data_IF_127484491902
#
_entry.id   IF_127484491902
#
_cell.length_a   1.000
_cell.length_b   1.000
_cell.length_c   1.000
_cell.angle_alpha   90.00
_cell.angle_beta   90.00
_cell.angle_gamma   90.00
#
_symmetry.space_group_name_H-M   'P 1'
#
loop_
_entity.id
_entity.type
_entity.pdbx_description
1 polymer ?
#
# COMPACT_ATOMS: atom_id res chain seq x y z
N UNK A 1 42.30 15.88 -42.97
CA UNK A 1 43.79 15.03 -42.63
C UNK A 1 43.15 14.63 -41.03
N UNK A 2 42.56 13.50 -40.84
CA UNK A 2 42.80 11.67 -40.50
C UNK A 2 44.19 11.39 -39.97
N UNK A 3 43.42 11.06 -38.41
CA UNK A 3 43.90 9.67 -38.32
C UNK A 3 44.00 9.57 -36.90
N UNK A 4 42.90 8.89 -36.57
CA UNK A 4 43.00 7.65 -35.66
C UNK A 4 44.29 7.16 -35.02
N UNK A 5 43.62 6.58 -33.51
CA UNK A 5 43.84 4.86 -32.91
C UNK A 5 42.83 4.66 -31.89
N UNK A 6 41.83 4.23 -31.77
CA UNK A 6 41.68 2.79 -31.90
C UNK A 6 42.37 1.97 -30.89
N UNK A 7 42.01 1.50 -29.91
CA UNK A 7 42.47 0.68 -28.87
C UNK A 7 41.45 -0.25 -28.54
N UNK A 8 40.98 -1.13 -29.13
CA UNK A 8 40.77 -2.87 -28.81
C UNK A 8 41.67 -3.55 -27.91
N UNK A 9 41.16 -4.13 -27.08
CA UNK A 9 41.64 -5.01 -25.86
C UNK A 9 40.11 -5.91 -25.90
N UNK A 10 40.29 -7.21 -26.62
CA UNK A 10 39.79 -8.33 -26.77
C UNK A 10 40.59 -8.93 -25.39
N UNK A 11 39.57 -10.41 -24.97
CA UNK A 11 40.26 -11.58 -24.40
C UNK A 11 40.62 -11.82 -23.20
N UNK A 12 40.26 -12.78 -22.48
CA UNK A 12 39.90 -13.99 -22.50
C UNK A 12 38.91 -14.54 -21.40
N UNK A 13 38.69 -16.05 -21.30
CA UNK A 13 38.26 -17.24 -20.74
C UNK A 13 37.06 -17.02 -19.52
N UNK A 14 36.31 -17.57 -19.10
CA UNK A 14 36.05 -18.98 -19.47
C UNK A 14 35.02 -19.95 -19.08
N UNK A 15 34.64 -20.87 -19.34
CA UNK A 15 33.49 -21.31 -18.55
C UNK A 15 34.08 -22.14 -17.75
N UNK A 16 33.65 -22.47 -16.11
CA UNK A 16 33.23 -23.66 -15.58
C UNK A 16 32.06 -24.46 -14.96
N UNK A 17 31.90 -25.29 -15.84
CA UNK A 17 30.61 -26.22 -15.27
C UNK A 17 30.78 -26.94 -13.84
N UNK A 18 29.14 -27.61 -13.92
CA UNK A 18 29.24 -28.85 -13.32
C UNK A 18 28.87 -28.56 -11.21
N UNK A 19 28.62 -28.85 -10.12
CA UNK A 19 27.83 -29.99 -10.14
C UNK A 19 27.27 -30.46 -8.62
N UNK A 20 25.94 -30.91 -8.48
CA UNK A 20 25.17 -31.67 -7.64
C UNK A 20 24.44 -30.62 -6.47
N UNK A 21 22.72 -31.29 -6.12
CA UNK A 21 22.06 -31.73 -5.89
C UNK A 21 22.02 -32.64 -4.16
N UNK A 22 21.25 -32.83 -3.95
CA UNK A 22 20.87 -33.47 -2.81
C UNK A 22 20.41 -32.81 -1.29
N UNK A 23 18.82 -32.61 -1.35
CA UNK A 23 18.28 -33.45 -0.63
C UNK A 23 18.28 -33.14 0.75
N UNK A 24 17.32 -32.60 1.72
CA UNK A 24 17.11 -33.79 3.25
C UNK A 24 15.34 -33.31 3.11
N UNK A 25 14.31 -33.84 3.56
CA UNK A 25 13.12 -33.89 4.15
C UNK A 25 13.40 -33.60 5.40
N UNK A 26 12.31 -33.17 6.41
CA UNK A 26 12.07 -33.30 7.93
C UNK A 26 10.59 -33.05 7.89
N UNK A 27 10.07 -34.47 8.25
CA UNK A 27 8.68 -34.21 8.70
C UNK A 27 9.20 -34.64 10.57
N UNK A 28 8.44 -34.35 11.17
CA UNK A 28 8.41 -35.05 13.06
C UNK A 28 7.43 -34.19 12.75
N UNK A 29 5.91 -34.62 13.43
CA UNK A 29 4.95 -34.34 14.12
C UNK A 29 4.78 -35.30 14.92
N UNK A 30 4.43 -35.27 16.64
CA UNK A 30 3.73 -35.93 17.71
C UNK A 30 4.14 -34.99 18.72
N UNK A 31 3.39 -34.60 19.33
CA UNK A 31 2.24 -35.09 20.64
C UNK A 31 2.62 -35.04 21.71
N UNK A 32 1.62 -34.10 22.84
CA UNK A 32 1.67 -34.84 24.04
C UNK A 32 0.36 -33.57 24.56
N UNK A 33 -0.68 -34.41 24.97
CA UNK A 33 -2.22 -33.70 25.27
C UNK A 33 -1.78 -33.95 26.91
N UNK A 34 -2.42 -32.87 27.97
CA UNK A 34 -2.91 -33.67 28.92
C UNK A 34 -3.78 -32.59 29.08
N UNK A 35 -5.18 -33.29 29.97
CA UNK A 35 -6.01 -32.87 30.33
C UNK A 35 -6.18 -32.61 31.93
N UNK A 36 -6.76 -31.40 32.44
CA UNK A 36 -8.06 -32.03 33.36
C UNK A 36 -8.60 -30.75 34.04
N UNK A 37 -9.82 -30.91 34.16
CA UNK A 37 -10.37 -29.61 34.85
C UNK A 37 -10.60 -30.19 36.47
N UNK A 38 -10.95 -29.01 37.32
CA UNK A 38 -12.04 -29.13 38.56
C UNK A 38 -12.37 -27.86 38.69
N UNK A 39 -14.05 -27.94 39.18
CA UNK A 39 -14.59 -26.80 39.40
C UNK A 39 -14.37 -26.77 41.46
N UNK A 40 -15.05 -25.69 41.22
CA UNK A 40 -16.41 -25.78 42.69
C UNK A 40 -16.64 -24.39 43.16
N UNK A 41 -18.09 -24.24 43.05
CA UNK A 41 -18.68 -23.36 43.48
C UNK A 41 -18.84 -22.82 45.14
N UNK A 42 -19.01 -21.66 45.45
CA UNK A 42 -19.86 -21.42 46.53
C UNK A 42 -21.08 -20.42 46.49
N UNK A 43 -22.27 -20.51 47.30
CA UNK A 43 -23.13 -19.75 46.70
C UNK A 43 -23.55 -19.10 48.20
N UNK A 44 -23.66 -17.65 47.59
CA UNK A 44 -25.08 -17.17 48.52
C UNK A 44 -25.30 -16.50 49.85
N UNK A 45 -25.82 -15.45 50.47
CA UNK A 45 -26.98 -15.24 50.26
C UNK A 45 -27.46 -13.15 50.29
N UNK A 46 -28.43 -13.21 49.81
CA UNK A 46 -29.62 -11.85 49.68
C UNK A 46 -29.50 -10.71 50.69
N UNK A 47 -29.99 -9.43 50.15
CA UNK A 47 -31.34 -8.73 50.74
C UNK A 47 -31.47 -7.22 49.79
N UNK A 48 -32.01 -7.04 49.23
CA UNK A 48 -33.36 -6.32 49.20
C UNK A 48 -32.83 -4.98 50.21
N UNK A 49 -33.26 -3.71 49.44
CA UNK A 49 -33.77 -3.12 48.00
C UNK A 49 -34.28 -1.83 48.10
N UNK A 50 -34.23 -1.27 47.18
CA UNK A 50 -35.20 0.48 47.49
C UNK A 50 -34.80 1.37 46.62
N UNK A 51 -35.56 2.27 45.81
CA UNK A 51 -35.93 3.28 44.81
C UNK A 51 -34.60 4.58 44.63
N UNK A 52 -34.05 4.71 43.64
CA UNK A 52 -33.48 6.06 43.37
C UNK A 52 -33.15 6.43 41.70
N UNK A 53 -34.25 6.52 41.07
CA UNK A 53 -33.96 7.61 40.34
C UNK A 53 -33.08 7.46 39.05
N UNK A 54 -33.76 7.14 37.85
CA UNK A 54 -33.40 6.69 36.30
C UNK A 54 -33.34 8.36 36.24
N UNK A 55 -31.75 8.15 35.77
CA UNK A 55 -31.17 9.59 34.63
C UNK A 55 -31.09 8.86 33.15
N UNK A 56 -31.58 9.38 31.95
CA UNK A 56 -30.86 8.78 30.84
C UNK A 56 -29.58 8.79 30.28
N UNK A 57 -29.28 7.79 30.50
CA UNK A 57 -27.42 7.56 29.76
C UNK A 57 -27.88 7.74 28.13
N UNK A 58 -27.29 9.33 27.84
CA UNK A 58 -27.22 9.50 26.35
C UNK A 58 -26.50 8.40 25.62
N UNK A 59 -26.92 8.14 24.65
CA UNK A 59 -27.15 6.86 23.40
C UNK A 59 -25.82 6.88 22.56
N UNK A 60 -24.70 6.21 23.05
CA UNK A 60 -23.57 6.20 21.98
C UNK A 60 -24.18 5.88 20.77
N UNK A 61 -24.68 6.52 20.02
CA UNK A 61 -24.84 6.35 18.64
C UNK A 61 -23.31 6.40 18.09
N UNK A 62 -22.98 5.19 17.19
CA UNK A 62 -21.94 4.66 16.72
C UNK A 62 -22.28 5.77 15.37
N UNK A 63 -21.85 6.91 15.40
CA UNK A 63 -21.90 7.19 13.91
C UNK A 63 -20.56 7.12 13.38
N UNK A 64 -20.56 7.08 11.93
CA UNK A 64 -19.26 6.72 11.32
C UNK A 64 -18.83 7.70 10.98
N UNK A 65 -17.04 7.51 11.39
CA UNK A 65 -16.28 8.59 10.90
C UNK A 65 -16.92 9.60 9.86
N UNK A 66 -17.56 10.38 9.50
CA UNK A 66 -17.50 12.25 8.64
C UNK A 66 -16.16 12.46 8.15
N UNK A 67 -16.13 11.63 7.04
CA UNK A 67 -14.65 11.99 5.88
C UNK A 67 -14.59 12.98 5.86
N UNK A 68 -15.55 14.30 6.13
CA UNK A 68 -15.63 15.59 5.53
C UNK A 68 -15.16 16.88 6.55
N UNK A 69 -14.84 16.22 7.92
CA UNK A 69 -14.04 16.93 9.08
C UNK A 69 -13.22 16.21 9.69
N UNK A 70 -11.38 16.82 9.05
CA UNK A 70 -10.53 16.10 9.49
C UNK A 70 -10.27 17.41 9.36
N UNK A 71 -8.91 17.89 10.39
CA UNK A 71 -8.52 19.43 10.45
C UNK A 71 -7.74 19.73 9.40
N UNK A 72 -7.70 21.00 9.17
CA UNK A 72 -6.69 22.43 8.50
C UNK A 72 -6.37 21.29 7.17
N UNK A 73 -6.52 21.48 6.11
CA UNK A 73 -6.08 21.12 5.03
C UNK A 73 -4.68 21.57 4.60
N UNK A 74 -3.57 21.06 5.08
CA UNK A 74 -2.45 22.19 5.11
C UNK A 74 -1.80 22.07 3.92
N UNK A 75 -2.05 20.90 3.14
CA UNK A 75 -1.74 20.98 1.63
C UNK A 75 -2.73 20.28 0.94
N UNK A 76 -3.23 21.03 -0.07
CA UNK A 76 -3.96 19.88 -1.35
C UNK A 76 -2.66 19.58 -2.44
N UNK A 77 -2.91 18.35 -2.96
CA UNK A 77 -2.59 18.18 -4.63
C UNK A 77 -3.51 16.69 -4.52
N UNK A 78 -3.36 16.58 -6.27
CA UNK A 78 -4.38 15.21 -6.74
C UNK A 78 -5.53 15.86 -6.98
N UNK A 79 -6.53 14.79 -7.22
CA UNK A 79 -7.89 15.18 -7.86
C UNK A 79 -8.96 15.60 -6.65
N UNK A 80 -9.53 16.11 -6.91
CA UNK A 80 -10.36 16.50 -6.12
C UNK A 80 -11.91 15.49 -5.87
N UNK A 81 -11.90 15.48 -4.53
CA UNK A 81 -13.18 14.51 -4.24
C UNK A 81 -14.24 14.24 -5.10
N UNK A 82 -15.21 13.48 -5.38
CA UNK A 82 -15.68 12.92 -6.44
C UNK A 82 -15.27 13.34 -8.29
N UNK A 83 -14.26 13.45 -8.50
CA UNK A 83 -13.81 13.43 -9.60
C UNK A 83 -13.42 11.53 -10.46
N UNK A 84 -13.69 11.87 -11.36
CA UNK A 84 -13.31 10.41 -12.17
C UNK A 84 -11.95 10.89 -12.03
N UNK A 85 -11.14 9.32 -11.84
CA UNK A 85 -9.50 8.78 -12.31
C UNK A 85 -9.62 8.97 -14.08
N UNK A 86 -9.05 9.32 -14.41
CA UNK A 86 -8.77 9.27 -16.16
C UNK A 86 -7.95 8.07 -16.59
N UNK A 87 -7.89 7.18 -17.35
CA UNK A 87 -6.73 6.66 -17.84
C UNK A 87 -5.50 6.91 -18.39
N UNK A 88 -4.56 6.34 -17.70
CA UNK A 88 -3.11 6.52 -18.11
C UNK A 88 -2.27 5.32 -17.72
N UNK A 89 -1.49 5.56 -18.71
CA UNK A 89 -0.33 3.86 -18.74
C UNK A 89 0.96 4.49 -18.17
N UNK A 90 1.56 3.02 -17.19
CA UNK A 90 2.73 2.60 -16.32
C UNK A 90 3.44 1.78 -16.78
N UNK A 91 4.75 1.51 -16.70
CA UNK A 91 5.15 0.40 -16.75
C UNK A 91 5.02 -0.39 -15.20
N UNK A 92 4.77 -1.47 -15.19
CA UNK A 92 5.02 -2.24 -14.36
C UNK A 92 6.17 -2.58 -13.80
N UNK A 93 6.68 -2.59 -13.00
CA UNK A 93 7.72 -3.29 -12.15
C UNK A 93 8.31 -4.07 -10.81
N UNK A 94 6.86 -4.94 -10.61
CA UNK A 94 7.10 -5.81 -9.18
C UNK A 94 5.95 -6.70 -9.24
N UNK A 95 4.93 -5.91 -10.22
CA UNK A 95 3.73 -6.40 -10.11
C UNK A 95 3.12 -7.81 -11.25
N UNK A 96 2.09 -8.54 -11.51
CA UNK A 96 1.83 -9.48 -12.28
C UNK A 96 1.71 -9.04 -13.76
N UNK A 97 2.15 -8.12 -14.87
CA UNK A 97 2.24 -7.90 -15.64
C UNK A 97 4.08 -7.15 -15.86
N UNK A 98 5.15 -7.70 -14.64
CA UNK A 98 6.01 -6.81 -15.04
C UNK A 98 6.99 -7.10 -16.57
N UNK A 99 7.44 -5.65 -16.78
CA UNK A 99 8.20 -5.27 -17.80
C UNK A 99 6.73 -4.68 -19.11
N UNK A 100 5.74 -4.55 -18.77
CA UNK A 100 4.74 -4.13 -19.95
C UNK A 100 4.33 -3.03 -19.09
N UNK A 101 4.18 -1.95 -20.37
CA UNK A 101 2.96 -0.71 -20.23
C UNK A 101 1.46 -0.83 -19.98
N UNK A 102 1.04 -0.51 -19.54
CA UNK A 102 -0.78 -0.73 -19.47
C UNK A 102 -1.28 0.29 -17.98
N UNK A 103 -2.24 0.54 -18.05
CA UNK A 103 -3.39 1.11 -17.94
C UNK A 103 -4.07 0.45 -16.50
N UNK A 104 -3.95 0.59 -14.88
CA UNK A 104 -4.40 -0.05 -13.90
C UNK A 104 -5.55 0.17 -13.49
N UNK A 105 -5.78 1.43 -13.89
CA UNK A 105 -7.28 2.13 -13.77
C UNK A 105 -7.92 1.42 -14.42
N UNK A 106 -7.79 0.82 -16.03
CA UNK A 106 -8.87 0.12 -16.76
C UNK A 106 -8.88 -1.08 -16.64
N UNK A 107 -7.68 -2.04 -16.01
CA UNK A 107 -7.68 -3.01 -15.60
C UNK A 107 -8.41 -3.09 -14.48
N UNK A 108 -8.35 -1.99 -13.38
CA UNK A 108 -9.11 -2.79 -12.04
C UNK A 108 -10.87 -1.82 -12.54
N UNK A 109 -11.10 -1.29 -13.24
CA UNK A 109 -12.67 -0.95 -13.70
C UNK A 109 -13.00 -0.62 -12.04
N UNK A 110 -14.14 -0.87 -11.53
CA UNK A 110 -15.14 -0.45 -11.07
C UNK A 110 -14.69 -0.87 -9.40
N UNK A 111 -13.59 -1.38 -9.44
CA UNK A 111 -13.09 -1.75 -7.91
C UNK A 111 -12.72 -1.07 -7.12
N UNK A 112 -12.60 -0.74 -5.55
CA UNK A 112 -11.75 0.08 -4.95
C UNK A 112 -10.76 0.18 -5.21
N UNK A 113 -10.17 1.24 -5.13
CA UNK A 113 -8.61 1.74 -5.42
C UNK A 113 -7.75 2.13 -4.78
N UNK A 114 -6.55 1.62 -4.34
CA UNK A 114 -5.43 3.48 -3.39
C UNK A 114 -4.43 3.35 -4.44
N UNK A 115 -4.47 4.34 -5.45
CA UNK A 115 -3.91 5.03 -6.23
C UNK A 115 -2.51 5.97 -4.89
N UNK A 116 -1.29 5.28 -5.38
CA UNK A 116 -0.04 6.17 -4.70
C UNK A 116 0.48 6.52 -5.41
N UNK A 117 1.12 8.03 -5.43
CA UNK A 117 1.70 8.70 -6.33
C UNK A 117 2.72 9.02 -6.14
N UNK A 118 4.13 8.86 -5.98
CA UNK A 118 5.46 9.24 -5.08
C UNK A 118 6.51 9.57 -6.24
N UNK A 119 7.11 10.31 -5.59
CA UNK A 119 8.27 11.21 -6.24
C UNK A 119 9.53 10.96 -4.97
N UNK A 120 9.20 10.25 -4.04
CA UNK A 120 10.31 10.17 -2.82
C UNK A 120 10.06 8.64 -2.49
N UNK A 121 11.13 7.74 -2.36
CA UNK A 121 10.99 6.50 -1.68
C UNK A 121 11.90 6.68 -0.51
N UNK A 122 11.47 7.38 0.91
CA UNK A 122 12.01 7.02 2.25
C UNK A 122 11.31 5.94 3.23
N UNK A 123 11.80 6.14 4.44
CA UNK A 123 11.25 5.34 5.33
C UNK A 123 9.72 5.10 5.69
N UNK A 124 9.33 5.84 5.65
CA UNK A 124 7.94 6.49 5.68
C UNK A 124 6.74 5.97 4.76
N UNK A 125 7.41 6.30 3.76
CA UNK A 125 6.65 5.95 2.12
C UNK A 125 6.57 4.29 2.16
N UNK A 126 7.63 3.64 2.36
CA UNK A 126 7.80 1.91 2.33
C UNK A 126 6.74 1.41 3.01
N UNK A 127 7.16 1.94 4.30
CA UNK A 127 5.93 1.76 5.32
C UNK A 127 4.84 1.83 4.77
N UNK A 128 4.20 3.36 4.34
CA UNK A 128 2.59 3.25 4.01
C UNK A 128 2.40 1.95 2.81
N UNK A 129 3.86 2.19 2.05
CA UNK A 129 3.01 0.94 1.00
C UNK A 129 2.94 -0.24 1.43
N UNK A 130 3.80 -0.66 2.26
CA UNK A 130 3.58 -2.11 3.07
C UNK A 130 2.56 -2.50 3.60
N UNK A 131 1.86 -1.19 4.03
CA UNK A 131 0.78 -1.25 5.10
C UNK A 131 -0.80 -1.81 4.24
N UNK A 132 -0.47 -1.08 3.08
CA UNK A 132 -1.53 -0.88 2.15
C UNK A 132 -1.31 -2.08 1.50
N UNK A 133 -0.22 -2.83 1.02
CA UNK A 133 0.08 -4.15 0.46
C UNK A 133 -1.34 -5.08 1.53
N UNK A 134 -0.64 -4.56 2.57
CA UNK A 134 -1.63 -5.93 3.64
C UNK A 134 -2.88 -5.84 4.02
N UNK A 135 -3.69 -4.24 3.83
CA UNK A 135 -5.12 -4.41 3.48
C UNK A 135 -5.53 -4.93 2.24
N UNK A 136 -4.58 -4.66 1.03
CA UNK A 136 -4.94 -5.39 0.21
C UNK A 136 -5.28 -7.00 0.13
N UNK A 137 -3.91 -7.36 0.96
CA UNK A 137 -3.92 -8.93 1.37
C UNK A 137 -5.28 -9.26 1.84
N UNK A 138 -5.52 -8.53 2.82
CA UNK A 138 -6.58 -8.44 3.96
C UNK A 138 -8.16 -8.40 3.03
N UNK A 139 -8.21 -7.65 2.29
CA UNK A 139 -9.76 -7.33 1.67
C UNK A 139 -9.52 -7.87 0.28
N UNK A 140 -9.27 -9.30 -0.11
CA UNK A 140 -8.87 -9.82 -1.37
C UNK A 140 -10.92 -9.82 -2.00
N UNK A 141 -11.88 -10.73 -1.10
CA UNK A 141 -12.44 -11.15 -1.83
C UNK A 141 -13.49 -9.57 -1.62
N UNK A 142 -13.28 -8.64 -0.91
CA UNK A 142 -13.46 -7.17 -1.45
C UNK A 142 -13.63 -6.28 -2.43
N UNK A 143 -12.67 -6.88 -3.75
CA UNK A 143 -11.23 -7.15 -4.37
C UNK A 143 -10.92 -5.77 -4.11
N UNK A 144 -10.72 -5.38 -2.74
CA UNK A 144 -9.85 -4.60 -3.08
C UNK A 144 -7.96 -4.05 -3.93
N UNK A 145 -7.86 -3.34 -4.52
CA UNK A 145 -6.43 -2.50 -5.48
C UNK A 145 -5.82 -1.84 -4.66
N UNK A 146 -4.42 -2.00 -5.20
CA UNK A 146 -3.85 -0.87 -5.05
C UNK A 146 -2.53 -0.90 -6.25
N UNK A 147 -2.16 0.15 -6.51
CA UNK A 147 -0.70 0.56 -7.19
C UNK A 147 -0.28 1.48 -6.99
N UNK A 148 1.44 1.20 -6.85
CA UNK A 148 2.11 2.57 -6.86
C UNK A 148 2.53 2.90 -8.02
N UNK A 149 2.48 4.57 -8.60
CA UNK A 149 2.97 5.06 -9.51
C UNK A 149 4.25 6.05 -8.87
N UNK A 150 5.91 5.70 -9.32
CA UNK A 150 7.17 6.59 -9.08
C UNK A 150 7.01 7.62 -10.71
N UNK A 151 6.96 9.39 -10.09
CA UNK A 151 6.94 10.05 -10.84
C UNK A 151 8.41 10.53 -10.34
N UNK A 152 9.19 10.53 -11.71
CA UNK A 152 10.83 10.37 -11.49
C UNK A 152 10.92 10.91 -12.82
N UNK A 153 12.52 12.00 -12.99
CA UNK A 153 13.45 12.53 -14.15
C UNK A 153 13.62 10.99 -14.53
N UNK A 154 14.29 10.22 -13.96
CA UNK A 154 14.62 9.07 -14.98
C UNK A 154 13.92 8.15 -14.08
N UNK A 155 13.06 7.56 -15.11
CA UNK A 155 11.92 6.11 -14.19
C UNK A 155 12.73 4.79 -14.33
N UNK A 156 13.53 4.82 -15.61
CA UNK A 156 14.03 3.70 -16.03
C UNK A 156 15.14 3.32 -14.70
N UNK A 157 16.23 4.21 -14.39
CA UNK A 157 17.11 3.70 -13.55
C UNK A 157 16.55 3.43 -12.00
N UNK A 158 15.22 3.82 -11.51
CA UNK A 158 14.46 3.49 -10.10
C UNK A 158 14.24 2.09 -10.54
N UNK A 159 14.20 1.38 -11.57
CA UNK A 159 13.38 -0.25 -11.43
C UNK A 159 13.96 -0.94 -10.67
N UNK A 160 15.60 -0.94 -10.52
CA UNK A 160 15.96 -1.81 -9.28
C UNK A 160 15.91 -1.60 -8.06
N UNK A 161 15.71 -0.33 -7.79
CA UNK A 161 15.47 0.15 -6.49
C UNK A 161 13.59 -0.05 -6.17
N UNK A 162 12.96 -0.02 -6.97
CA UNK A 162 11.52 -0.60 -6.76
C UNK A 162 11.33 -1.71 -6.23
N UNK A 163 11.96 -2.95 -7.20
CA UNK A 163 12.44 -3.95 -6.67
C UNK A 163 12.93 -4.67 -5.74
N UNK A 164 13.94 -3.81 -5.20
CA UNK A 164 14.43 -3.95 -3.83
C UNK A 164 13.48 -3.95 -2.91
N UNK A 165 12.69 -2.88 -3.02
CA UNK A 165 12.18 -2.11 -1.80
C UNK A 165 10.56 -3.47 -1.61
N UNK A 166 10.67 -3.69 -2.54
CA UNK A 166 9.53 -4.84 -3.00
C UNK A 166 9.91 -5.87 -2.10
N UNK A 167 11.11 -6.89 -2.58
CA UNK A 167 11.55 -7.71 -1.51
C UNK A 167 11.86 -7.70 -0.21
N UNK A 168 12.66 -6.16 -0.05
CA UNK A 168 13.28 -6.11 1.31
C UNK A 168 11.39 -6.03 2.79
N UNK A 169 10.33 -5.19 1.83
CA UNK A 169 9.33 -5.00 2.64
C UNK A 169 8.53 -6.17 2.71
N UNK A 170 8.57 -6.83 1.35
CA UNK A 170 7.46 -8.10 1.16
C UNK A 170 6.07 -7.80 0.85
N UNK A 171 6.35 -6.73 -0.26
CA UNK A 171 5.51 -6.12 -1.20
C UNK A 171 4.84 -7.21 -2.05
N UNK A 172 3.84 -7.51 -2.19
CA UNK A 172 3.17 -9.13 -3.35
C UNK A 172 1.91 -8.76 -4.44
N UNK A 173 1.05 -7.69 -3.46
CA UNK A 173 -0.13 -7.54 -3.95
C UNK A 173 -0.32 -6.09 -4.34
N UNK A 174 0.69 -5.10 -3.97
CA UNK A 174 0.96 -3.79 -4.61
C UNK A 174 1.56 -3.68 -5.83
N UNK A 175 1.34 -3.35 -6.96
CA UNK A 175 2.56 -3.58 -8.18
C UNK A 175 3.24 -1.56 -7.99
N UNK A 176 4.61 -1.93 -7.64
CA UNK A 176 5.12 -0.26 -7.69
C UNK A 176 5.27 -0.67 -9.39
N UNK A 177 5.33 0.61 -9.81
CA UNK A 177 5.07 1.01 -11.34
C UNK A 177 6.44 2.08 -11.36
N UNK A 178 6.83 2.86 -12.56
CA UNK A 178 7.13 3.64 -12.94
C UNK A 178 6.10 4.56 -14.33
N UNK A 179 5.81 5.90 -14.33
CA UNK A 179 5.26 6.75 -15.25
C UNK A 179 6.61 7.33 -16.06
N UNK A 180 6.09 7.02 -17.74
CA UNK A 180 6.73 7.53 -18.64
C UNK A 180 6.62 9.13 -18.77
N UNK A 181 6.62 9.96 -18.00
CA UNK A 181 6.76 11.60 -17.96
C UNK A 181 7.36 11.92 -16.24
N UNK A 182 7.21 12.96 -16.80
CA UNK A 182 8.27 14.03 -15.59
C UNK A 182 7.39 14.86 -14.58
N UNK A 183 6.29 14.96 -15.09
CA UNK A 183 5.19 15.47 -13.71
C UNK A 183 3.60 14.41 -13.79
N UNK A 184 2.85 14.98 -13.05
CA UNK A 184 1.81 14.28 -12.59
C UNK A 184 0.81 13.68 -14.47
N UNK A 185 0.25 12.34 -14.38
CA UNK A 185 -0.18 11.76 -15.10
C UNK A 185 -1.46 13.18 -15.77
N UNK A 186 -2.26 13.24 -16.76
CA UNK A 186 -3.00 14.09 -17.05
C UNK A 186 -4.21 14.09 -16.51
N UNK A 187 -4.84 15.09 -15.72
CA UNK A 187 -5.75 15.26 -14.44
C UNK A 187 -5.91 14.51 -13.54
N UNK A 188 -4.67 14.37 -12.97
CA UNK A 188 -4.32 13.80 -11.69
C UNK A 188 -4.07 14.49 -10.96
N UNK A 189 -3.82 16.09 -11.36
CA UNK A 189 -3.13 17.09 -10.70
C UNK A 189 -2.19 16.81 -9.73
N UNK A 190 -1.28 15.92 -9.66
CA UNK A 190 -0.46 15.53 -8.12
C UNK A 190 1.23 17.08 -8.43
N UNK A 191 0.87 17.80 -7.29
CA UNK A 191 1.62 19.21 -7.45
C UNK A 191 3.26 18.47 -7.70
N UNK A 192 4.45 19.24 -7.73
CA UNK A 192 5.39 19.03 -7.56
C UNK A 192 6.18 18.78 -6.58
N UNK A 193 5.24 19.54 -5.33
CA UNK A 193 6.25 19.78 -3.92
C UNK A 193 5.44 18.54 -3.16
N UNK A 194 3.93 17.82 -3.80
CA UNK A 194 3.60 16.46 -3.08
C UNK A 194 4.90 15.51 -3.52
N UNK A 195 5.83 15.03 -2.01
CA UNK A 195 6.23 13.62 -2.31
C UNK A 195 5.48 12.56 -2.29
N UNK A 196 4.53 12.37 -1.83
CA UNK A 196 3.73 11.60 -1.38
C UNK A 196 2.30 12.15 -1.85
N UNK A 197 1.40 11.35 -2.72
CA UNK A 197 0.00 11.69 -2.96
C UNK A 197 -0.71 10.64 -3.15
N UNK A 198 -1.96 10.32 -2.01
CA UNK A 198 -2.34 9.27 -2.13
C UNK A 198 -3.99 9.50 -2.03
N UNK A 199 -4.61 8.59 -3.48
CA UNK A 199 -6.08 9.08 -3.91
C UNK A 199 -6.33 7.76 -3.71
N UNK A 200 -8.08 7.63 -2.93
CA UNK A 200 -8.64 6.44 -2.72
C UNK A 200 -9.83 6.60 -3.72
N UNK A 201 -10.42 5.39 -4.61
CA UNK A 201 -11.30 5.64 -5.59
C UNK A 201 -12.53 4.53 -5.54
N UNK A 202 -13.38 4.79 -5.65
CA UNK A 202 -14.36 3.72 -6.69
C UNK A 202 -15.37 4.32 -7.33
N UNK A 203 -15.13 4.11 -8.77
CA UNK A 203 -15.79 4.49 -9.52
C UNK A 203 -15.14 6.20 -9.54
N UNK A 204 -15.67 6.85 -8.71
CA UNK A 204 -15.07 8.52 -8.15
C UNK A 204 -14.24 8.80 -7.13
N UNK A 205 -12.71 9.80 -7.01
CA UNK A 205 -12.20 9.92 -5.57
C UNK A 205 -12.82 10.01 -4.46
N UNK A 206 -12.61 9.40 -3.23
CA UNK A 206 -13.69 9.34 -2.08
C UNK A 206 -12.90 10.06 -0.92
N UNK A 207 -11.47 10.03 -1.23
CA UNK A 207 -10.72 10.53 -0.45
C UNK A 207 -9.39 10.70 -1.28
N UNK A 208 -8.59 11.84 -0.75
CA UNK A 208 -7.17 12.31 -1.61
C UNK A 208 -6.62 13.14 -0.46
N UNK A 209 -5.37 12.50 0.14
CA UNK A 209 -3.98 12.89 1.15
C UNK A 209 -3.03 13.20 0.60
N UNK A 210 -2.63 14.72 0.81
CA UNK A 210 -1.31 15.17 -0.11
C UNK A 210 0.11 15.06 0.96
N UNK A 211 0.91 14.79 0.79
CA UNK A 211 1.94 14.93 2.19
C UNK A 211 3.36 15.63 1.02
N UNK A 212 4.15 16.60 1.75
CA UNK A 212 5.31 17.32 1.15
C UNK A 212 6.42 16.83 1.64
N UNK A 213 7.61 16.69 0.86
CA UNK A 213 8.69 15.56 2.00
C UNK A 213 9.13 16.26 3.07
N UNK A 214 8.83 15.16 3.49
CA UNK A 214 8.97 15.01 5.46
C UNK A 214 8.09 15.12 6.21
N UNK A 215 6.66 15.38 5.72
CA UNK A 215 5.34 15.84 5.93
C UNK A 215 4.52 14.24 6.00
N UNK A 216 5.22 13.23 5.71
CA UNK A 216 4.32 12.35 5.82
C UNK A 216 4.88 11.06 7.17
N UNK A 217 4.17 11.04 7.84
CA UNK A 217 4.51 10.18 9.23
C UNK A 217 3.54 9.29 9.91
N UNK A 218 3.87 8.94 10.75
CA UNK A 218 2.84 8.02 11.79
C UNK A 218 1.37 8.28 11.30
N UNK A 219 0.82 9.54 11.77
CA UNK A 219 -0.42 9.51 11.89
C UNK A 219 -1.12 9.80 10.73
N UNK A 220 -0.47 10.27 9.47
CA UNK A 220 -0.56 10.27 8.17
C UNK A 220 -0.73 8.72 7.55
N UNK A 221 0.13 8.12 8.14
CA UNK A 221 0.05 6.78 7.36
C UNK A 221 -1.28 5.85 8.27
N UNK A 222 -1.94 6.11 9.34
CA UNK A 222 -2.65 5.58 10.19
C UNK A 222 -4.03 6.22 9.10
N UNK A 223 -4.28 7.39 8.97
CA UNK A 223 -5.16 8.28 8.52
C UNK A 223 -5.92 7.42 7.15
N UNK A 224 -4.68 7.30 6.68
CA UNK A 224 -4.47 6.78 5.00
C UNK A 224 -5.16 5.44 5.08
N UNK A 225 -4.19 4.64 5.76
CA UNK A 225 -4.72 2.83 6.23
C UNK A 225 -6.31 2.80 6.50
N UNK A 226 -7.14 4.02 7.18
CA UNK A 226 -8.21 3.72 7.98
C UNK A 226 -9.21 3.98 7.03
N UNK A 227 -8.64 5.25 5.71
CA UNK A 227 -9.62 5.35 5.04
C UNK A 227 -9.52 4.22 4.00
N UNK A 228 -9.11 3.67 3.66
CA UNK A 228 -8.78 2.40 2.60
C UNK A 228 -9.31 1.55 3.22
N UNK A 229 -9.90 1.17 4.71
CA UNK A 229 -10.59 0.47 5.27
C UNK A 229 -11.97 0.87 5.39
N UNK A 230 -12.35 1.67 5.29
CA UNK A 230 -13.50 2.63 5.19
C UNK A 230 -14.19 2.45 3.16
N UNK A 231 -13.40 2.22 2.59
CA UNK A 231 -14.10 1.76 1.57
C UNK A 231 -14.21 0.77 1.17
N UNK A 232 -14.04 -0.54 1.76
CA UNK A 232 -14.17 -2.55 1.97
C UNK A 232 -14.88 -2.43 3.08
N UNK A 233 -14.91 -1.95 4.00
CA UNK A 233 -16.20 -2.51 5.62
C UNK A 233 -17.27 -1.98 5.13
#
# INVERSE_FOLDING_TARGET
>A
MSRNRLNQILSVSAAVLLLAAMTLAGCGKTETSNETVSDADSETPVAEAELGAAAPLPGSASSKPDMSQTETVSFQSGMEVGEVPMPFEVEDVTGPYEGKTLCYRCLYGERPVVGIFVRELGPQTETLIQKIDQEVAAHKDDKLAAFVVLLSENPGEQKSKLKQIASEKKIQHVPLTVYEGTDSPLGYNVKQEAAVNVMLWEGVVKANRAFRTGELDQSGIQEVVEDTRLMVN
#
